data_IF_102416060681
#
_entry.id   IF_102416060681
#
_cell.length_a   1.000
_cell.length_b   1.000
_cell.length_c   1.000
_cell.angle_alpha   90.00
_cell.angle_beta   90.00
_cell.angle_gamma   90.00
#
_symmetry.space_group_name_H-M   'P 1'
#
loop_
_entity.id
_entity.type
_entity.pdbx_description
1 polymer ?
#
# COMPACT_ATOMS: atom_id res chain seq x y z
N UNK A 1 16.95 13.07 12.02
CA UNK A 1 15.46 12.14 12.43
C UNK A 1 14.42 13.10 12.21
N UNK A 2 14.55 14.49 11.53
CA UNK A 2 13.76 15.36 11.39
C UNK A 2 12.68 15.41 10.64
N UNK A 3 12.97 14.79 9.15
CA UNK A 3 13.47 15.35 7.35
C UNK A 3 12.00 14.32 7.60
N UNK A 4 12.38 13.04 7.76
CA UNK A 4 11.06 11.80 7.39
C UNK A 4 9.69 12.14 8.26
N UNK A 5 9.96 13.22 9.68
CA UNK A 5 8.95 13.07 10.45
C UNK A 5 7.82 14.28 9.70
N UNK A 6 8.91 15.44 9.69
CA UNK A 6 8.23 16.73 8.72
C UNK A 6 7.33 16.24 7.42
N UNK A 7 8.18 15.06 6.63
CA UNK A 7 7.27 15.28 5.15
C UNK A 7 6.55 13.87 5.70
N UNK A 8 6.33 13.44 6.95
CA UNK A 8 4.73 12.80 7.47
C UNK A 8 3.67 13.38 8.03
N UNK A 9 4.39 14.38 8.17
CA UNK A 9 3.54 15.70 9.12
C UNK A 9 2.35 16.49 8.13
N UNK A 10 3.32 16.81 6.95
CA UNK A 10 2.79 17.61 5.74
C UNK A 10 1.86 16.96 4.91
N UNK A 11 2.16 15.26 4.78
CA UNK A 11 1.21 14.41 4.36
C UNK A 11 -0.27 14.15 5.24
N UNK A 12 -0.17 13.98 6.48
CA UNK A 12 -1.07 13.79 7.44
C UNK A 12 -1.88 15.23 7.42
N UNK A 13 -1.20 16.36 7.08
CA UNK A 13 -2.35 17.39 7.09
C UNK A 13 -2.66 17.69 5.60
N UNK A 14 -2.77 17.02 4.65
CA UNK A 14 -2.94 16.93 2.99
C UNK A 14 -2.53 17.51 2.43
N UNK A 15 -1.14 17.63 2.36
CA UNK A 15 -0.51 18.66 1.38
C UNK A 15 0.37 17.23 0.59
N UNK A 16 -0.10 17.67 -0.73
CA UNK A 16 0.31 16.82 -2.23
C UNK A 16 2.18 15.94 -1.96
N UNK A 17 2.11 14.81 -2.39
CA UNK A 17 3.27 14.22 -1.87
C UNK A 17 4.10 14.93 -3.08
N UNK A 18 3.57 15.05 -4.32
CA UNK A 18 4.45 15.81 -5.50
C UNK A 18 5.30 17.61 -4.95
N UNK A 19 4.24 18.26 -3.88
CA UNK A 19 4.65 19.47 -3.19
C UNK A 19 5.96 18.88 -2.48
N UNK A 20 5.49 17.61 -1.43
CA UNK A 20 6.61 17.27 -0.22
C UNK A 20 7.67 16.86 -0.92
N UNK A 21 7.77 16.36 -2.25
CA UNK A 21 8.69 15.77 -2.57
C UNK A 21 9.65 16.99 -3.15
N UNK A 22 9.12 18.13 -3.87
CA UNK A 22 9.48 19.05 -3.99
C UNK A 22 10.40 20.09 -2.92
N UNK A 23 9.52 20.18 -1.69
CA UNK A 23 10.08 20.86 -0.48
C UNK A 23 11.28 20.43 0.19
N UNK A 24 11.24 18.66 -0.58
CA UNK A 24 12.41 17.75 0.20
C UNK A 24 13.90 18.12 -0.74
N UNK A 25 13.18 19.04 -1.92
CA UNK A 25 14.25 18.79 -3.10
C UNK A 25 15.04 17.46 -3.87
N UNK A 26 13.85 16.92 -4.02
CA UNK A 26 14.12 15.24 -4.49
C UNK A 26 13.32 16.28 -5.96
N UNK A 27 14.39 15.37 -6.99
CA UNK A 27 13.88 15.31 -8.60
C UNK A 27 12.97 15.04 -8.92
N UNK A 28 12.68 13.71 -8.16
CA UNK A 28 11.48 12.75 -8.36
C UNK A 28 10.32 12.45 -7.53
N UNK A 29 9.41 12.52 -7.59
CA UNK A 29 8.69 11.79 -5.97
C UNK A 29 8.58 10.33 -5.57
N UNK A 30 9.34 9.98 -6.56
CA UNK A 30 9.66 8.15 -6.12
C UNK A 30 9.88 7.81 -4.57
N UNK A 31 10.90 8.75 -4.23
CA UNK A 31 11.69 8.76 -3.08
C UNK A 31 10.39 9.00 -2.12
N UNK A 32 9.50 9.84 -2.16
CA UNK A 32 8.74 10.50 -1.41
C UNK A 32 7.50 9.21 -1.18
N UNK A 33 6.79 8.31 -2.20
CA UNK A 33 6.16 7.68 -2.35
C UNK A 33 6.00 6.67 -0.70
N UNK A 34 7.37 6.27 -0.56
CA UNK A 34 7.78 5.64 0.76
C UNK A 34 6.36 6.43 2.30
N UNK A 35 6.29 7.84 2.12
CA UNK A 35 5.44 8.53 2.78
C UNK A 35 3.54 7.79 3.06
N UNK A 36 3.45 7.51 1.41
CA UNK A 36 2.28 7.21 1.12
C UNK A 36 1.85 6.06 1.23
N UNK A 37 2.93 5.02 1.45
CA UNK A 37 2.96 3.47 2.00
C UNK A 37 2.76 4.05 3.75
N UNK A 38 3.38 4.20 3.94
CA UNK A 38 3.24 4.41 5.54
C UNK A 38 2.05 4.39 6.38
N UNK A 39 1.61 6.11 5.76
CA UNK A 39 0.05 6.77 5.90
C UNK A 39 -0.91 5.10 6.17
N UNK A 40 -1.24 4.59 7.22
CA UNK A 40 -2.18 3.55 7.43
C UNK A 40 -3.59 4.50 7.50
N UNK A 41 -3.73 5.68 8.02
CA UNK A 41 -5.10 6.58 7.86
C UNK A 41 -5.48 6.95 6.76
N UNK A 42 -4.52 7.13 5.86
CA UNK A 42 -4.77 7.58 4.65
C UNK A 42 -5.35 5.83 3.45
N UNK A 43 -4.40 4.62 3.98
CA UNK A 43 -4.82 3.84 3.36
C UNK A 43 -6.50 3.67 3.73
N UNK A 44 -6.46 3.70 4.71
CA UNK A 44 -8.09 3.22 5.41
C UNK A 44 -8.92 4.43 4.60
N UNK A 45 -8.71 5.34 4.67
CA UNK A 45 -9.80 6.61 3.55
C UNK A 45 -9.90 6.07 2.00
N UNK A 46 -8.85 6.05 1.85
CA UNK A 46 -8.82 5.20 0.53
C UNK A 46 -9.81 3.93 -0.05
N UNK A 47 -9.37 3.15 0.87
CA UNK A 47 -10.14 1.46 0.76
C UNK A 47 -12.08 2.22 1.37
N UNK A 48 -12.56 2.41 2.05
CA UNK A 48 -13.35 3.35 2.64
C UNK A 48 -14.48 4.27 1.55
N UNK A 49 -13.49 4.62 0.27
CA UNK A 49 -14.12 5.06 -0.41
C UNK A 49 -14.37 4.31 -1.88
N UNK A 50 -13.53 3.24 -2.00
CA UNK A 50 -13.59 2.42 -3.23
C UNK A 50 -14.88 0.82 -2.87
N UNK A 51 -15.09 0.91 -4.05
CA UNK A 51 -16.41 -0.49 -4.44
C UNK A 51 -15.35 -1.27 -3.46
N UNK A 52 -16.19 -2.47 -2.87
CA UNK A 52 -15.71 -3.55 -2.96
C UNK A 52 -15.83 -4.55 -4.36
N UNK A 53 -14.33 -4.96 -4.65
CA UNK A 53 -14.51 -5.48 -5.94
C UNK A 53 -15.18 -6.74 -5.82
N UNK A 54 -16.42 -7.05 -6.81
CA UNK A 54 -17.28 -7.65 -7.10
C UNK A 54 -16.21 -9.42 -7.96
N UNK A 55 -15.37 -10.06 -6.64
CA UNK A 55 -14.60 -10.96 -6.94
C UNK A 55 -15.28 -12.04 -6.06
N UNK A 56 -15.77 -13.07 -6.92
CA UNK A 56 -16.20 -14.68 -6.54
C UNK A 56 -15.11 -15.07 -5.75
N UNK A 57 -15.10 -15.29 -4.53
CA UNK A 57 -14.05 -15.78 -3.70
C UNK A 57 -14.05 -17.52 -4.16
N UNK A 58 -13.16 -17.75 -5.30
CA UNK A 58 -12.85 -19.35 -5.69
C UNK A 58 -12.10 -20.15 -4.24
N UNK A 59 -12.73 -20.75 -3.38
CA UNK A 59 -11.84 -21.51 -2.80
C UNK A 59 -10.83 -22.48 -3.78
N UNK A 60 -9.52 -22.79 -3.77
CA UNK A 60 -8.73 -23.25 -4.25
C UNK A 60 -8.99 -25.00 -3.91
N UNK A 61 -9.11 -25.76 -5.23
CA UNK A 61 -9.64 -27.29 -4.99
C UNK A 61 -8.65 -27.93 -5.69
N UNK A 62 -7.70 -28.84 -5.16
CA UNK A 62 -6.67 -29.48 -5.53
C UNK A 62 -6.88 -30.77 -6.66
N UNK A 63 -6.16 -30.50 -7.51
CA UNK A 63 -6.70 -31.57 -8.54
C UNK A 63 -6.40 -33.14 -7.59
N UNK A 64 -7.18 -34.19 -8.21
CA UNK A 64 -6.86 -35.09 -7.94
C UNK A 64 -5.83 -36.28 -7.16
N UNK A 65 -4.95 -35.94 -7.77
CA UNK A 65 -3.27 -36.13 -7.55
C UNK A 65 -2.86 -35.68 -6.32
N UNK A 66 -2.92 -34.42 -6.32
CA UNK A 66 -2.16 -33.68 -4.95
C UNK A 66 -1.90 -34.13 -3.72
N UNK A 67 -3.02 -34.12 -3.10
CA UNK A 67 -3.45 -34.85 -2.24
C UNK A 67 -1.98 -36.16 -1.62
N UNK A 68 -2.36 -36.97 -3.05
CA UNK A 68 -2.15 -38.46 -2.77
C UNK A 68 0.33 -38.09 -2.61
N UNK A 69 0.37 -37.44 -3.91
CA UNK A 69 2.15 -36.97 -4.18
C UNK A 69 2.05 -36.33 -2.61
N UNK A 70 1.36 -35.71 -1.84
CA UNK A 70 1.96 -35.04 -0.65
C UNK A 70 2.03 -36.10 0.20
N UNK A 71 1.13 -37.16 0.37
CA UNK A 71 0.61 -38.05 1.18
C UNK A 71 2.31 -39.02 1.09
N UNK A 72 3.01 -39.02 -0.08
CA UNK A 72 3.94 -40.40 -0.17
C UNK A 72 5.02 -39.66 0.12
N UNK A 73 5.57 -38.20 0.37
CA UNK A 73 6.68 -37.54 0.56
C UNK A 73 6.89 -37.98 2.20
#
# INVERSE_FOLDING_TARGET
>A
MVRHSTAMGLLQAGTNVTDIALWLGHESPSTTHMYVEADLAMKERTLARLKPPEVRPTRYRPPKGLMQFLQSL
#
